data_IF_524638546969
#
_entry.id   IF_524638546969
#
_cell.length_a   1.000
_cell.length_b   1.000
_cell.length_c   1.000
_cell.angle_alpha   90.00
_cell.angle_beta   90.00
_cell.angle_gamma   90.00
#
_symmetry.space_group_name_H-M   'P 1'
#
loop_
_entity.id
_entity.type
_entity.pdbx_description
1 polymer ?
#
# COMPACT_ATOMS: atom_id res chain seq x y z
N UNK A 1 -28.24 2.25 -7.68
CA UNK A 1 -27.33 2.20 -8.35
C UNK A 1 -25.72 3.18 -8.02
N UNK A 2 -25.93 4.17 -7.47
CA UNK A 2 -25.55 5.94 -7.58
C UNK A 2 -24.54 5.79 -6.42
N UNK A 3 -25.37 5.28 -5.37
CA UNK A 3 -25.25 5.39 -4.15
C UNK A 3 -23.39 3.57 -3.93
N UNK A 4 -24.15 2.86 -4.66
CA UNK A 4 -22.96 2.23 -4.72
C UNK A 4 -21.61 2.50 -5.40
N UNK A 5 -22.07 3.18 -7.13
CA UNK A 5 -20.91 3.65 -7.70
C UNK A 5 -19.68 4.48 -6.99
N UNK A 6 -20.66 5.26 -5.56
CA UNK A 6 -19.66 6.05 -5.07
C UNK A 6 -18.84 5.21 -3.78
N UNK A 7 -19.39 4.51 -3.65
CA UNK A 7 -18.77 3.53 -2.71
C UNK A 7 -17.79 2.48 -3.21
N UNK A 8 -17.65 2.43 -4.67
CA UNK A 8 -16.78 1.48 -5.45
C UNK A 8 -15.54 3.06 -5.65
N UNK A 9 -16.26 4.07 -5.41
CA UNK A 9 -14.89 5.36 -6.33
C UNK A 9 -14.22 4.85 -4.91
N UNK A 10 -15.14 5.49 -3.85
CA UNK A 10 -14.28 6.26 -2.52
C UNK A 10 -13.96 5.30 -1.89
N UNK A 11 -14.33 4.01 -1.63
CA UNK A 11 -14.28 2.83 -0.23
C UNK A 11 -13.50 1.55 -0.71
N UNK A 12 -13.12 1.38 -2.29
CA UNK A 12 -12.45 -0.02 -2.89
C UNK A 12 -11.51 0.34 -3.55
N UNK A 13 -11.94 0.95 -4.84
CA UNK A 13 -11.04 0.87 -6.14
C UNK A 13 -9.75 1.51 -6.00
N UNK A 14 -9.76 2.79 -5.24
CA UNK A 14 -8.84 3.79 -5.48
C UNK A 14 -8.41 4.54 -4.59
N UNK A 15 -7.09 4.75 -4.32
CA UNK A 15 -5.86 4.73 -3.44
C UNK A 15 -6.47 6.37 -2.92
N UNK A 16 -5.93 6.56 -1.55
CA UNK A 16 -6.12 7.69 -1.41
C UNK A 16 -4.53 8.55 -1.24
N UNK A 17 -4.75 10.01 -1.99
CA UNK A 17 -3.78 9.89 -2.12
C UNK A 17 -2.05 10.73 -1.49
N UNK A 18 -2.54 10.85 -0.32
CA UNK A 18 -1.66 10.93 1.19
C UNK A 18 -0.83 9.49 1.78
N UNK A 19 -1.38 8.71 1.35
CA UNK A 19 -0.61 7.53 2.01
C UNK A 19 -0.80 6.18 0.62
N UNK A 20 -1.08 6.56 -0.41
CA UNK A 20 -1.13 5.51 -1.06
C UNK A 20 -2.03 4.17 -1.42
N UNK A 21 -2.93 4.47 -0.76
CA UNK A 21 -3.12 2.63 0.00
C UNK A 21 -4.69 2.88 -0.75
N UNK A 22 -5.29 1.87 -1.02
CA UNK A 22 -6.45 1.68 -0.88
C UNK A 22 -7.22 1.51 0.70
N UNK A 23 -8.73 1.39 0.87
CA UNK A 23 -8.99 0.80 2.05
C UNK A 23 -8.55 -0.28 2.65
N UNK A 24 -8.57 -1.55 1.80
CA UNK A 24 -8.31 -2.80 2.56
C UNK A 24 -6.85 -3.08 2.47
N UNK A 25 -6.17 -2.26 1.91
CA UNK A 25 -4.46 -2.03 2.31
C UNK A 25 -3.88 -1.56 3.93
N UNK A 26 -4.40 -0.47 3.87
CA UNK A 26 -4.38 0.59 4.89
C UNK A 26 -4.93 -0.66 6.12
N UNK A 27 -5.94 -1.21 6.46
CA UNK A 27 -6.27 -1.96 7.34
C UNK A 27 -5.39 -3.28 7.55
N UNK A 28 -5.21 -4.15 6.62
CA UNK A 28 -4.15 -4.54 6.53
C UNK A 28 -3.09 -4.15 7.36
N UNK A 29 -2.19 -3.39 6.91
CA UNK A 29 -1.13 -2.79 7.65
C UNK A 29 -1.48 -2.04 8.80
N UNK A 30 -2.43 -1.46 9.18
CA UNK A 30 -3.11 -0.71 10.38
C UNK A 30 -2.90 -2.34 11.30
N UNK A 31 -3.85 -3.28 11.00
CA UNK A 31 -4.27 -4.34 12.15
C UNK A 31 -2.64 -5.16 11.84
N UNK A 32 -2.10 -5.31 11.12
CA UNK A 32 -0.54 -5.84 11.32
C UNK A 32 0.10 -5.37 12.53
N UNK A 33 0.39 -3.58 12.40
CA UNK A 33 0.63 -2.26 13.34
C UNK A 33 -0.19 -3.03 14.88
N UNK A 34 -1.00 -3.23 14.74
CA UNK A 34 -1.75 -2.89 16.40
C UNK A 34 -1.43 -4.61 17.05
N UNK A 35 -0.85 -5.48 15.88
CA UNK A 35 -0.64 -6.92 16.26
C UNK A 35 0.63 -7.36 16.67
N UNK A 36 1.09 -5.94 16.57
CA UNK A 36 3.04 -5.84 16.63
C UNK A 36 3.60 -6.56 15.93
N UNK A 37 2.99 -7.17 14.83
CA UNK A 37 3.92 -7.54 13.56
C UNK A 37 4.95 -6.67 13.10
N UNK A 38 5.50 -5.97 13.86
CA UNK A 38 6.77 -5.17 12.72
C UNK A 38 7.95 -5.95 11.96
N UNK A 39 8.49 -5.12 11.15
CA UNK A 39 9.65 -5.66 11.24
C UNK A 39 10.90 -6.76 11.74
N UNK A 40 10.83 -6.73 13.26
CA UNK A 40 11.45 -7.00 13.78
C UNK A 40 10.66 -7.90 14.80
N UNK A 41 9.66 -8.56 14.07
CA UNK A 41 8.36 -8.97 14.68
C UNK A 41 8.91 -10.85 14.43
N UNK A 42 8.37 -11.71 15.34
CA UNK A 42 8.85 -13.86 14.28
C UNK A 42 6.98 -13.19 13.66
N UNK A 43 7.23 -14.36 12.61
CA UNK A 43 6.46 -14.35 11.37
C UNK A 43 5.12 -14.57 12.60
N UNK A 44 3.83 -14.58 11.68
CA UNK A 44 2.67 -14.98 12.19
C UNK A 44 1.99 -15.47 10.88
N UNK A 45 0.82 -16.39 11.23
CA UNK A 45 -0.03 -17.22 10.21
C UNK A 45 -0.58 -15.88 9.36
N UNK A 46 -0.71 -16.33 8.38
CA UNK A 46 -1.21 -14.99 7.56
C UNK A 46 -3.16 -14.98 7.61
N UNK A 47 -3.51 -15.85 8.41
CA UNK A 47 -5.15 -16.25 8.71
C UNK A 47 -5.18 -15.51 10.12
N UNK A 48 -3.98 -15.36 10.82
CA UNK A 48 -4.25 -14.17 11.50
C UNK A 48 -4.78 -12.71 11.40
N UNK A 49 -4.32 -12.16 10.64
CA UNK A 49 -3.97 -10.60 9.88
C UNK A 49 -5.29 -10.88 9.48
N UNK A 50 -5.33 -11.64 8.35
CA UNK A 50 -7.11 -11.31 7.83
C UNK A 50 -7.92 -11.64 8.87
N UNK A 51 -8.07 -12.70 9.63
CA UNK A 51 -9.00 -12.66 10.55
C UNK A 51 -9.64 -11.48 11.48
N UNK A 52 -7.89 -10.81 11.57
CA UNK A 52 -8.52 -9.36 12.76
C UNK A 52 -8.75 -8.36 12.04
N UNK A 53 -8.02 -8.01 10.54
CA UNK A 53 -9.02 -7.22 9.32
C UNK A 53 -10.18 -7.59 9.38
N UNK A 54 -10.79 -8.41 9.01
CA UNK A 54 -12.15 -8.82 9.00
C UNK A 54 -12.80 -8.62 9.80
N UNK A 55 -12.57 -8.88 11.43
CA UNK A 55 -13.34 -8.83 12.52
C UNK A 55 -13.27 -7.15 13.33
N UNK A 56 -12.30 -6.97 13.07
CA UNK A 56 -12.47 -5.37 13.27
C UNK A 56 -12.41 -4.05 12.23
N UNK A 57 -11.75 -4.48 11.11
CA UNK A 57 -12.04 -3.40 9.82
C UNK A 57 -12.84 -3.53 9.17
N UNK A 58 -12.84 -4.56 8.33
CA UNK A 58 -12.82 -4.56 7.00
C UNK A 58 -13.86 -5.79 6.64
N UNK A 59 -15.16 -5.96 6.65
CA UNK A 59 -16.22 -7.00 6.73
C UNK A 59 -16.70 -7.16 5.06
N UNK A 60 -15.29 -7.60 4.77
CA UNK A 60 -15.54 -8.24 3.37
C UNK A 60 -15.04 -9.83 3.36
N UNK A 61 -14.87 -10.32 1.67
CA UNK A 61 -14.49 -11.66 1.68
C UNK A 61 -13.01 -11.70 2.19
N UNK A 62 -12.78 -13.11 2.90
CA UNK A 62 -11.81 -13.45 3.31
C UNK A 62 -10.81 -13.51 2.15
N UNK A 63 -10.64 -13.96 1.06
CA UNK A 63 -10.16 -14.29 0.01
C UNK A 63 -9.24 -12.85 -0.71
N UNK A 64 -10.03 -12.11 -0.71
CA UNK A 64 -10.26 -10.71 -1.14
C UNK A 64 -9.39 -9.85 -0.55
N UNK A 65 -9.16 -9.97 0.70
CA UNK A 65 -8.09 -9.21 1.82
C UNK A 65 -7.12 -10.35 1.76
N UNK A 66 -6.97 -11.70 1.73
CA UNK A 66 -5.90 -12.51 1.22
C UNK A 66 -5.45 -11.82 0.17
N UNK A 67 -5.41 -12.23 -0.60
CA UNK A 67 -5.08 -11.75 -2.00
C UNK A 67 -4.59 -10.27 -2.32
N UNK A 68 -5.39 -9.38 -1.60
CA UNK A 68 -4.64 -7.53 -1.49
C UNK A 68 -3.40 -8.01 -0.76
N UNK A 69 -3.36 -8.75 0.54
CA UNK A 69 -2.07 -9.05 1.58
C UNK A 69 -0.27 -9.82 0.85
N UNK A 70 -1.38 -10.65 -0.38
CA UNK A 70 -0.43 -11.48 -1.28
C UNK A 70 0.33 -10.62 -2.04
N UNK A 71 -0.66 -9.76 -2.84
CA UNK A 71 0.47 -8.55 -3.25
C UNK A 71 1.24 -7.62 -2.92
N UNK A 72 1.05 -7.35 -1.48
CA UNK A 72 2.08 -6.15 -0.76
C UNK A 72 2.97 -7.49 -0.30
N UNK A 73 3.21 -8.53 -0.64
CA UNK A 73 3.83 -9.59 -0.37
C UNK A 73 4.76 -9.58 -1.69
N UNK A 74 4.69 -9.55 -2.97
CA UNK A 74 5.21 -9.89 -3.75
C UNK A 74 6.35 -8.83 -4.26
N UNK A 75 7.50 -9.65 -4.69
CA UNK A 75 8.30 -8.29 -4.77
C UNK A 75 8.30 -7.99 -6.17
N UNK A 76 7.74 -8.87 -7.01
CA UNK A 76 7.21 -8.91 -8.51
C UNK A 76 6.24 -7.97 -9.05
N UNK A 77 5.56 -7.44 -7.83
CA UNK A 77 4.39 -6.69 -8.19
C UNK A 77 4.06 -5.32 -7.14
N UNK A 78 5.06 -4.95 -6.21
CA UNK A 78 5.53 -4.00 -5.56
C UNK A 78 6.93 -3.54 -5.79
N UNK A 79 7.07 -2.59 -6.03
CA UNK A 79 8.44 -2.16 -6.12
C UNK A 79 9.02 -2.02 -4.54
N UNK A 80 8.17 -1.77 -3.53
CA UNK A 80 8.62 -1.47 -1.70
C UNK A 80 7.51 -2.77 -1.49
N UNK A 81 7.94 -3.91 -1.44
CA UNK A 81 6.50 -4.80 -0.94
C UNK A 81 6.33 -4.03 0.61
N UNK A 82 5.38 -4.08 1.41
CA UNK A 82 4.97 -3.70 2.78
C UNK A 82 4.65 -4.86 3.42
N UNK A 83 4.65 -5.68 3.23
CA UNK A 83 4.54 -7.17 3.67
C UNK A 83 5.82 -7.77 3.49
N UNK A 84 6.23 -8.30 4.32
CA UNK A 84 7.60 -9.38 4.78
C UNK A 84 6.60 -10.86 4.60
N UNK A 85 6.99 -12.05 3.85
CA UNK A 85 6.22 -13.25 4.25
C UNK A 85 7.34 -14.33 3.89
N UNK A 86 6.96 -15.36 4.54
CA UNK A 86 7.59 -16.79 4.41
C UNK A 86 6.97 -17.58 3.96
N UNK A 87 7.03 -18.70 3.16
CA UNK A 87 6.35 -19.61 2.36
C UNK A 87 6.05 -19.21 1.13
N UNK A 88 5.15 -19.97 0.88
CA UNK A 88 4.55 -19.89 -1.09
C UNK A 88 3.80 -18.39 -1.44
N UNK A 89 4.31 -17.54 -1.54
CA UNK A 89 3.55 -16.41 -2.14
C UNK A 89 3.20 -15.80 -3.62
N UNK A 90 3.64 -17.24 -4.31
CA UNK A 90 3.77 -16.94 -6.04
C UNK A 90 4.86 -16.81 -6.47
N UNK A 91 5.17 -16.51 -7.66
CA UNK A 91 5.94 -16.60 -8.56
C UNK A 91 5.86 -15.47 -10.06
N UNK A 92 6.91 -14.61 -10.30
CA UNK A 92 6.58 -14.01 -11.22
C UNK A 92 6.29 -14.31 -12.68
N UNK A 93 5.98 -15.71 -12.97
CA UNK A 93 5.51 -16.60 -13.69
C UNK A 93 4.11 -17.06 -14.00
N UNK A 94 3.89 -17.30 -12.33
CA UNK A 94 2.45 -17.29 -12.07
C UNK A 94 2.07 -16.84 -10.63
N UNK A 95 1.41 -15.24 -11.04
CA UNK A 95 1.53 -14.84 -9.48
C UNK A 95 0.18 -14.94 -8.70
N UNK A 96 -0.83 -15.66 -9.13
CA UNK A 96 -1.28 -16.61 -8.90
C UNK A 96 -1.04 -18.25 -7.80
N UNK A 97 -0.51 -18.37 -7.96
CA UNK A 97 0.26 -19.59 -7.44
C UNK A 97 0.49 -19.44 -5.86
N UNK A 98 0.17 -18.91 -5.46
CA UNK A 98 0.58 -18.57 -3.97
C UNK A 98 -1.03 -20.09 -2.99
N UNK A 99 0.24 -20.35 -1.90
CA UNK A 99 -0.43 -21.34 -0.87
C UNK A 99 -1.65 -20.42 0.09
N UNK A 100 -2.75 -21.22 0.88
CA UNK A 100 -3.59 -20.91 1.43
C UNK A 100 -2.89 -20.35 2.90
N UNK A 101 -4.11 -18.98 3.46
CA UNK A 101 -3.46 -18.05 4.53
C UNK A 101 -2.75 -19.07 5.59
N UNK A 102 -3.56 -20.38 5.85
CA UNK A 102 -3.31 -20.90 6.94
C UNK A 102 -1.71 -21.45 6.79
N UNK A 103 -0.85 -21.46 5.74
CA UNK A 103 0.82 -22.29 5.62
C UNK A 103 1.24 -20.94 5.35
N UNK A 104 1.25 -19.54 4.68
CA UNK A 104 1.59 -18.65 4.69
C UNK A 104 2.14 -17.78 6.19
N UNK A 105 3.25 -17.29 6.42
CA UNK A 105 3.00 -16.46 7.41
C UNK A 105 3.79 -14.93 6.96
N UNK A 106 2.91 -13.99 7.56
CA UNK A 106 4.17 -12.78 7.81
C UNK A 106 4.24 -11.76 8.38
N UNK A 107 4.76 -10.35 8.61
CA UNK A 107 5.00 -9.48 9.47
C UNK A 107 5.33 -8.17 8.25
N UNK A 108 4.96 -7.35 8.70
CA UNK A 108 5.32 -5.96 8.13
C UNK A 108 7.07 -5.70 7.69
N UNK A 109 7.16 -5.47 6.59
CA UNK A 109 8.53 -5.00 6.05
C UNK A 109 9.00 -3.66 6.81
N UNK A 110 10.23 -3.30 6.80
CA UNK A 110 10.73 -2.22 7.21
C UNK A 110 10.40 -1.34 6.42
N UNK A 111 9.99 -0.87 5.47
CA UNK A 111 9.76 0.02 4.48
C UNK A 111 8.22 0.53 5.18
N UNK A 112 7.39 -0.41 5.54
CA UNK A 112 6.17 -0.02 6.36
C UNK A 112 6.04 0.81 7.65
N UNK A 113 7.55 0.92 8.22
CA UNK A 113 7.78 1.94 9.47
C UNK A 113 7.43 3.14 8.79
N UNK A 114 7.99 3.68 7.41
CA UNK A 114 7.82 4.78 6.97
C UNK A 114 6.39 5.58 7.19
N UNK A 115 5.48 4.31 6.91
CA UNK A 115 4.00 4.83 6.77
C UNK A 115 3.23 4.78 8.34
N UNK A 116 3.96 4.03 9.05
CA UNK A 116 2.97 3.78 10.72
C UNK A 116 3.92 4.54 11.30
N UNK A 117 5.45 5.44 11.45
CA UNK A 117 6.04 5.59 12.71
C UNK A 117 5.76 7.19 12.96
N UNK A 118 4.93 7.86 13.00
CA UNK A 118 4.19 8.62 12.97
C UNK A 118 2.19 8.82 13.41
N UNK A 119 2.07 7.89 13.66
CA UNK A 119 0.73 7.26 13.34
C UNK A 119 0.00 7.53 15.12
N UNK A 120 0.78 7.26 16.09
CA UNK A 120 0.37 7.72 17.68
C UNK A 120 1.02 9.15 17.94
N UNK A 121 1.10 10.40 16.94
CA UNK A 121 1.94 11.16 17.25
C UNK A 121 0.52 12.28 16.83
N UNK A 122 -0.85 11.83 16.82
CA UNK A 122 -1.79 12.93 16.19
C UNK A 122 -1.64 13.73 15.19
N UNK A 123 -0.91 12.53 14.10
CA UNK A 123 -0.66 13.16 12.75
C UNK A 123 -1.83 12.99 11.75
N UNK A 124 -2.55 12.39 12.20
CA UNK A 124 -4.04 11.89 11.41
C UNK A 124 -4.52 11.50 11.91
N UNK A 125 -6.45 11.61 11.89
CA UNK A 125 -7.66 11.67 12.24
C UNK A 125 -7.94 10.15 12.16
N UNK A 126 -8.55 9.38 13.37
CA UNK A 126 -9.42 8.32 13.18
C UNK A 126 -10.65 8.83 12.90
N UNK A 127 -11.22 7.71 12.48
CA UNK A 127 -13.10 7.48 12.54
C UNK A 127 -13.17 5.93 13.01
N UNK A 128 -14.20 6.03 13.34
CA UNK A 128 -14.87 4.52 13.90
C UNK A 128 -14.81 3.59 12.84
N UNK A 129 -14.55 1.86 12.96
CA UNK A 129 -14.71 0.84 12.32
C UNK A 129 -16.40 0.93 12.07
N UNK A 130 -16.88 -0.59 11.27
CA UNK A 130 -17.78 -0.50 10.59
C UNK A 130 -19.03 -0.51 11.60
N UNK A 131 -18.61 -1.17 12.80
CA UNK A 131 -19.68 -1.34 13.80
C UNK A 131 -19.57 -0.40 14.95
N UNK A 132 -18.38 0.08 14.89
CA UNK A 132 -18.72 1.67 15.98
C UNK A 132 -18.00 1.04 17.33
N UNK A 133 -17.15 0.06 17.40
CA UNK A 133 -16.44 -0.34 18.37
C UNK A 133 -15.10 0.12 18.63
N UNK A 134 -14.48 0.35 17.64
CA UNK A 134 -12.81 0.57 17.45
C UNK A 134 -13.04 1.76 16.79
N UNK A 135 -11.89 2.26 16.67
CA UNK A 135 -11.43 3.53 15.83
C UNK A 135 -9.93 2.85 14.96
N UNK A 136 -10.05 3.07 13.30
CA UNK A 136 -9.01 2.75 12.23
C UNK A 136 -8.59 4.43 11.87
N UNK A 137 -7.75 4.89 11.56
CA UNK A 137 -7.03 5.84 10.96
C UNK A 137 -7.87 6.34 9.58
N UNK A 138 -7.76 7.50 9.29
CA UNK A 138 -8.43 7.73 7.54
C UNK A 138 -7.67 7.63 7.30
N UNK A 139 -6.54 7.25 7.17
CA UNK A 139 -5.27 7.63 6.12
C UNK A 139 -3.58 7.44 7.06
N UNK A 140 -2.70 7.06 6.50
CA UNK A 140 -1.58 6.47 7.14
C UNK A 140 -0.83 7.77 7.15
N UNK A 141 0.36 8.19 7.73
CA UNK A 141 1.41 9.43 7.91
C UNK A 141 1.98 9.47 7.09
N UNK A 142 2.48 8.67 6.65
CA UNK A 142 3.45 8.28 4.80
C UNK A 142 4.15 9.27 4.65
N UNK A 143 5.30 9.62 5.33
CA UNK A 143 6.42 10.23 5.65
C UNK A 143 7.01 10.72 3.88
N UNK A 144 6.64 9.68 3.08
CA UNK A 144 7.06 10.08 1.84
C UNK A 144 6.07 10.06 1.11
N UNK A 145 5.87 10.55 -0.68
CA UNK A 145 4.38 9.88 -1.34
C UNK A 145 4.49 8.89 -1.71
N UNK A 146 4.27 7.73 -0.83
CA UNK A 146 3.86 6.44 -1.05
C UNK A 146 3.43 6.16 -1.93
N UNK A 147 1.95 6.65 -2.70
CA UNK A 147 1.49 6.70 -4.04
C UNK A 147 2.56 6.56 -4.93
N UNK A 148 3.93 7.42 -5.10
CA UNK A 148 4.68 7.53 -6.23
C UNK A 148 5.57 6.41 -6.41
N UNK A 149 5.74 5.72 -4.85
CA UNK A 149 7.04 4.64 -4.58
C UNK A 149 6.47 3.31 -4.88
N UNK A 150 5.38 2.55 -4.87
CA UNK A 150 4.88 1.45 -5.43
C UNK A 150 3.68 1.92 -6.36
N UNK A 151 3.04 3.05 -6.71
CA UNK A 151 2.48 3.47 -7.83
C UNK A 151 0.71 2.60 -7.18
N UNK A 152 0.09 2.57 -8.27
CA UNK A 152 -1.51 2.26 -8.15
C UNK A 152 -1.98 1.85 -9.08
N UNK A 153 -3.10 0.48 -9.47
CA UNK A 153 -3.93 0.27 -10.43
C UNK A 153 -4.77 0.76 -9.54
N UNK A 154 -6.20 1.04 -9.98
CA UNK A 154 -7.79 1.01 -9.33
C UNK A 154 -8.67 1.39 -10.97
N UNK A 155 -10.03 0.08 -11.01
CA UNK A 155 -10.51 0.67 -11.93
C UNK A 155 -12.08 0.45 -10.77
N UNK A 156 -12.48 1.86 -11.10
CA UNK A 156 -14.02 2.02 -10.33
C UNK A 156 -14.95 2.09 -11.34
N UNK A 157 -16.53 2.79 -10.99
CA UNK A 157 -17.45 3.24 -12.25
C UNK A 157 -17.12 4.61 -12.66
N UNK A 158 -17.03 4.42 -13.88
CA UNK A 158 -17.25 6.12 -14.46
C UNK A 158 -15.37 6.20 -14.40
N UNK A 159 -14.56 5.91 -14.06
CA UNK A 159 -13.06 6.55 -13.54
C UNK A 159 -12.17 5.61 -12.81
N UNK A 160 -10.45 5.51 -13.59
CA UNK A 160 -9.51 4.38 -13.28
C UNK A 160 -8.48 5.06 -13.03
N UNK A 161 -7.49 4.74 -12.39
CA UNK A 161 -6.23 4.78 -11.83
C UNK A 161 -5.02 4.22 -12.58
N UNK A 162 -4.10 4.57 -13.04
CA UNK A 162 -2.79 3.96 -13.48
C UNK A 162 -1.33 4.66 -13.20
N UNK A 163 -0.93 4.31 -11.80
CA UNK A 163 -0.02 4.83 -11.64
C UNK A 163 1.53 3.93 -11.80
N UNK A 164 2.62 4.41 -12.05
CA UNK A 164 3.49 3.23 -12.00
C UNK A 164 4.42 3.46 -10.68
N UNK A 165 5.39 2.91 -10.52
CA UNK A 165 6.25 3.08 -9.23
C UNK A 165 7.51 3.65 -10.04
N UNK A 166 8.08 4.54 -8.28
CA UNK A 166 9.32 5.01 -8.60
C UNK A 166 10.49 4.74 -8.02
N UNK A 167 11.78 5.43 -8.32
CA UNK A 167 12.76 4.98 -7.18
C UNK A 167 12.56 5.94 -5.93
N UNK A 168 12.99 5.34 -4.94
CA UNK A 168 12.46 6.39 -4.02
C UNK A 168 13.48 7.00 -3.37
N UNK A 169 14.75 7.14 -4.13
CA UNK A 169 16.09 8.18 -3.89
C UNK A 169 15.58 9.38 -4.65
N UNK A 170 15.45 9.15 -5.52
CA UNK A 170 14.21 10.01 -6.92
C UNK A 170 13.26 10.78 -6.13
N UNK A 171 12.81 10.58 -5.65
CA UNK A 171 11.17 10.84 -4.98
C UNK A 171 11.19 11.30 -3.88
N UNK A 172 12.47 11.02 -2.94
CA UNK A 172 13.15 11.32 -1.47
C UNK A 172 13.53 12.83 -2.23
N UNK A 173 14.92 12.84 -3.16
CA UNK A 173 15.46 13.91 -3.36
C UNK A 173 14.30 15.07 -4.47
N UNK A 174 13.44 14.62 -4.87
CA UNK A 174 12.36 15.71 -5.18
C UNK A 174 11.77 16.38 -3.99
N UNK A 175 11.47 15.33 -3.53
CA UNK A 175 10.76 15.67 -1.95
C UNK A 175 11.66 17.11 -1.56
N UNK A 176 12.69 17.08 -1.19
CA UNK A 176 13.77 18.06 -0.60
C UNK A 176 13.61 19.36 -1.48
N UNK A 177 14.01 18.86 -3.26
CA UNK A 177 14.00 20.10 -3.97
C UNK A 177 12.11 20.73 -3.87
N UNK A 178 11.21 20.45 -3.65
CA UNK A 178 9.88 21.21 -3.17
C UNK A 178 10.01 21.66 -2.04
N UNK A 179 10.83 21.12 -1.04
CA UNK A 179 10.58 21.65 0.46
C UNK A 179 12.06 22.90 0.55
N UNK A 180 13.02 23.34 -0.03
CA UNK A 180 13.79 23.99 -0.45
C UNK A 180 13.20 25.23 -1.20
N UNK A 181 12.91 24.86 -2.06
CA UNK A 181 12.16 25.59 -3.44
C UNK A 181 10.78 25.50 -3.78
N UNK A 182 9.42 25.66 -3.04
CA UNK A 182 8.34 25.82 -3.51
C UNK A 182 7.51 25.88 -4.39
N UNK A 183 8.22 26.37 -5.24
CA UNK A 183 8.18 27.32 -6.38
C UNK A 183 8.80 26.52 -7.94
N UNK A 184 9.19 25.11 -7.36
CA UNK A 184 9.97 24.63 -8.50
C UNK A 184 9.05 23.97 -9.60
N UNK A 185 8.69 23.68 -10.94
CA UNK A 185 7.94 23.74 -11.58
C UNK A 185 8.02 21.99 -11.95
N UNK A 186 7.27 21.90 -13.07
CA UNK A 186 7.29 20.21 -13.17
C UNK A 186 8.70 19.67 -13.93
N UNK A 187 9.26 20.62 -14.62
CA UNK A 187 10.40 20.28 -15.20
C UNK A 187 11.39 19.86 -14.68
N UNK A 188 11.60 20.42 -13.36
CA UNK A 188 12.42 20.40 -12.13
C UNK A 188 12.41 19.20 -11.44
N UNK A 189 11.48 18.95 -11.20
CA UNK A 189 10.79 17.77 -10.97
C UNK A 189 10.95 16.69 -11.54
N UNK A 190 10.97 16.62 -12.84
CA UNK A 190 11.25 15.78 -14.03
C UNK A 190 12.72 15.67 -14.17
N UNK A 191 13.61 16.72 -14.40
CA UNK A 191 14.87 16.66 -13.99
C UNK A 191 15.85 15.17 -12.91
N UNK A 192 15.12 15.25 -12.19
CA UNK A 192 15.26 14.07 -10.84
C UNK A 192 14.41 13.01 -10.98
N UNK A 193 13.03 12.91 -10.94
CA UNK A 193 12.97 11.48 -11.29
C UNK A 193 12.17 11.34 -13.12
N UNK A 194 13.50 10.50 -13.31
CA UNK A 194 13.44 10.67 -15.17
C UNK A 194 12.36 9.62 -15.68
N UNK A 195 11.66 8.72 -14.72
CA UNK A 195 10.67 7.72 -15.36
C UNK A 195 9.95 7.06 -14.40
N UNK A 196 9.37 6.18 -14.29
CA UNK A 196 8.99 4.26 -13.82
C UNK A 196 10.00 3.65 -13.37
N UNK A 197 10.01 3.14 -11.95
CA UNK A 197 10.74 2.24 -12.04
C UNK A 197 10.16 1.19 -11.04
N UNK A 198 10.14 0.10 -11.83
CA UNK A 198 9.47 -1.38 -12.35
C UNK A 198 10.30 -2.38 -11.33
N UNK A 199 9.71 -2.82 -10.79
CA UNK A 199 10.44 -4.29 -9.67
C UNK A 199 10.54 -5.19 -10.16
N UNK A 200 10.35 -5.60 -11.66
CA UNK A 200 10.88 -6.59 -12.27
C UNK A 200 12.00 -6.11 -13.39
N UNK A 201 12.34 -4.46 -13.18
CA UNK A 201 13.71 -3.84 -14.11
C UNK A 201 13.04 -3.93 -15.54
N UNK A 202 12.93 -2.19 -15.72
CA UNK A 202 12.85 -2.13 -17.28
C UNK A 202 14.01 -1.57 -18.13
N UNK A 203 13.92 -1.18 -19.46
CA UNK A 203 14.50 -0.10 -19.68
C UNK A 203 13.93 0.95 -20.68
N UNK A 204 13.86 1.89 -20.05
CA UNK A 204 12.81 3.36 -20.79
C UNK A 204 13.58 3.78 -22.39
N UNK A 205 13.07 2.92 -23.12
CA UNK A 205 13.69 3.90 -24.47
C UNK A 205 12.58 5.01 -24.85
N UNK A 206 13.31 6.25 -25.11
CA UNK A 206 12.86 7.15 -24.77
C UNK A 206 13.37 7.74 -26.32
N UNK A 207 12.11 7.73 -27.26
CA UNK A 207 12.76 8.47 -29.41
C UNK A 207 13.04 9.73 -28.77
N UNK A 208 13.97 10.12 -29.43
CA UNK A 208 14.66 10.87 -29.40
C UNK A 208 13.61 12.27 -30.32
#
# INVERSE_FOLDING_TARGET
YLNYSMYVIMDRALPFIGDGLKPVQRRIVYAMSELGLNAAAKFKKSARTVGDVLGKFHPHGDLACYEAMVLMAQPFSYRYPLVDGQGNWGAPDDPKSFAAMRYTESRLSKISEILLSELGQGTVDFQPNFDGTLEEPQYLPARLPHILLNGTTGIAVGMATDIPPHNINEVADAAVLLLDNPKAGLDDVLNIIQGPDFPTEAEIISPK
#
